data_IF_370329561047
#
_entry.id   IF_370329561047
#
_cell.length_a   1.000
_cell.length_b   1.000
_cell.length_c   1.000
_cell.angle_alpha   90.00
_cell.angle_beta   90.00
_cell.angle_gamma   90.00
#
_symmetry.space_group_name_H-M   'P 1'
#
loop_
_entity.id
_entity.type
_entity.pdbx_description
1 polymer ?
#
# COMPACT_ATOMS: atom_id res chain seq x y z
N UNK A 1 -14.49 -19.84 14.96
CA UNK A 1 -14.05 -19.03 15.64
C UNK A 1 -12.84 -18.37 14.78
N UNK A 2 -13.28 -17.62 13.85
CA UNK A 2 -12.53 -16.75 12.95
C UNK A 2 -11.66 -15.60 13.70
N UNK A 3 -9.99 -15.78 13.59
CA UNK A 3 -9.27 -14.76 14.33
C UNK A 3 -8.88 -13.57 14.04
N UNK A 4 -9.08 -12.80 14.85
CA UNK A 4 -8.86 -11.36 14.84
C UNK A 4 -8.14 -10.62 14.07
N UNK A 5 -6.91 -11.08 13.37
CA UNK A 5 -6.21 -11.34 12.43
C UNK A 5 -6.48 -10.13 11.06
N UNK A 6 -7.36 -11.39 10.33
CA UNK A 6 -7.86 -10.81 9.06
C UNK A 6 -8.45 -9.36 8.98
N UNK A 7 -9.19 -8.93 10.35
CA UNK A 7 -9.77 -7.88 10.29
C UNK A 7 -8.99 -6.74 10.23
N UNK A 8 -8.07 -6.69 10.92
CA UNK A 8 -6.76 -6.06 11.43
C UNK A 8 -6.08 -5.48 9.97
N UNK A 9 -5.68 -6.95 9.26
CA UNK A 9 -5.04 -6.48 7.64
C UNK A 9 -5.92 -5.89 7.02
N UNK A 10 -6.79 -5.79 6.81
CA UNK A 10 -8.00 -5.10 6.17
C UNK A 10 -8.35 -3.70 6.26
N UNK A 11 -7.82 -3.21 7.36
CA UNK A 11 -7.73 -1.91 8.32
C UNK A 11 -6.66 -1.53 7.94
N UNK A 12 -5.52 -2.14 8.14
CA UNK A 12 -4.06 -1.69 7.82
C UNK A 12 -3.69 -1.57 6.46
N UNK A 13 -4.28 -2.39 5.13
CA UNK A 13 -4.52 -2.15 3.85
C UNK A 13 -5.10 -1.29 3.58
N UNK A 14 -6.53 -0.23 4.27
CA UNK A 14 -6.93 0.62 3.82
C UNK A 14 -6.35 2.03 3.95
N UNK A 15 -5.74 1.87 5.43
CA UNK A 15 -5.07 2.67 6.18
C UNK A 15 -3.79 3.23 5.20
N UNK A 16 -2.75 1.81 4.46
CA UNK A 16 -2.11 2.21 3.31
C UNK A 16 -2.21 2.81 2.43
N UNK A 17 -3.09 2.34 1.80
CA UNK A 17 -4.12 2.92 0.54
C UNK A 17 -4.18 4.09 0.76
N UNK A 18 -4.95 4.61 1.95
CA UNK A 18 -4.74 6.22 2.22
C UNK A 18 -3.83 6.77 2.54
N UNK A 19 -2.73 6.55 3.01
CA UNK A 19 -1.72 7.19 3.31
C UNK A 19 -0.59 7.32 2.11
N UNK A 20 -0.49 6.48 0.89
CA UNK A 20 -0.50 6.65 -0.02
C UNK A 20 -1.09 7.22 -1.12
N UNK A 21 -2.32 7.22 -0.88
CA UNK A 21 -3.27 8.44 -1.95
C UNK A 21 -2.89 10.15 -0.99
N UNK A 22 -2.40 9.92 -0.01
CA UNK A 22 -2.48 11.50 0.63
C UNK A 22 -1.05 12.25 0.04
N UNK A 23 0.34 11.39 -0.23
CA UNK A 23 0.82 11.93 -0.88
C UNK A 23 1.96 11.04 -1.83
N UNK A 24 2.32 11.49 -2.86
CA UNK A 24 3.04 10.71 -3.81
C UNK A 24 4.05 10.31 -2.96
N UNK A 25 4.65 8.99 -2.78
CA UNK A 25 5.85 8.86 -1.83
C UNK A 25 6.72 7.56 -2.53
N UNK A 26 8.43 7.38 -2.26
CA UNK A 26 9.19 6.95 -3.45
C UNK A 26 9.34 5.46 -2.57
N UNK A 27 9.63 4.41 -3.07
CA UNK A 27 9.59 3.13 -2.38
C UNK A 27 10.24 3.09 -1.40
N UNK A 28 11.58 3.58 -1.59
CA UNK A 28 12.38 3.78 -0.18
C UNK A 28 11.61 4.28 1.09
N UNK A 29 10.88 5.90 0.64
CA UNK A 29 9.97 5.91 1.97
C UNK A 29 9.01 5.58 2.25
N UNK A 30 8.12 4.71 1.00
CA UNK A 30 7.05 3.55 1.92
C UNK A 30 7.80 2.14 2.59
N UNK A 31 8.60 1.52 2.28
CA UNK A 31 9.26 0.59 2.82
C UNK A 31 9.67 0.87 4.40
N UNK A 32 11.01 2.33 4.29
CA UNK A 32 11.11 2.66 5.70
C UNK A 32 9.84 3.08 6.53
N UNK A 33 8.92 3.38 6.13
CA UNK A 33 7.31 4.33 7.20
C UNK A 33 6.80 2.68 7.24
N UNK A 34 6.49 1.86 6.38
CA UNK A 34 5.77 0.91 6.93
C UNK A 34 6.93 -0.66 7.26
N UNK A 35 8.44 -0.64 7.26
CA UNK A 35 8.40 -1.36 7.99
C UNK A 35 8.82 -1.37 9.40
N UNK A 36 8.66 0.32 9.66
CA UNK A 36 8.63 0.51 11.24
C UNK A 36 7.06 0.55 11.74
N UNK A 37 5.75 0.26 11.26
CA UNK A 37 4.79 0.11 11.48
C UNK A 37 4.11 -1.11 11.63
N UNK A 38 4.59 -1.94 11.15
CA UNK A 38 4.38 -3.68 11.09
C UNK A 38 5.56 -4.43 10.87
N UNK A 39 5.60 -5.21 11.34
CA UNK A 39 6.54 -6.19 10.71
C UNK A 39 6.04 -7.78 9.94
N UNK A 40 4.67 -7.64 9.72
CA UNK A 40 4.01 -7.81 8.84
C UNK A 40 3.99 -7.11 7.43
N UNK A 41 4.99 -7.55 6.51
CA UNK A 41 5.06 -6.65 5.18
C UNK A 41 4.21 -7.35 4.16
N UNK A 42 3.14 -8.41 4.83
CA UNK A 42 1.89 -8.96 4.32
C UNK A 42 0.98 -7.93 3.37
N UNK A 43 0.33 -6.77 4.21
CA UNK A 43 -0.52 -5.64 3.76
C UNK A 43 0.14 -5.00 2.44
N UNK A 44 1.55 -4.79 2.64
CA UNK A 44 2.46 -4.01 0.97
C UNK A 44 2.19 -5.22 0.03
N UNK A 45 2.84 -6.09 0.10
CA UNK A 45 2.43 -7.37 -0.79
C UNK A 45 1.57 -7.98 -1.63
N UNK A 46 0.05 -7.45 -0.02
CA UNK A 46 -0.92 -7.86 -1.04
C UNK A 46 -1.59 -6.97 -1.71
N UNK A 47 -1.38 -5.60 -1.28
CA UNK A 47 -1.45 -4.39 -1.99
C UNK A 47 -1.04 -4.64 -3.67
N UNK A 48 0.15 -5.07 -3.70
CA UNK A 48 0.51 -4.87 -5.27
C UNK A 48 0.14 -6.15 -5.30
N UNK A 49 0.32 -7.58 -5.01
CA UNK A 49 -0.25 -8.56 -5.58
C UNK A 49 -1.74 -8.36 -6.11
N UNK A 50 -2.77 -7.74 -5.44
CA UNK A 50 -3.77 -7.28 -5.94
C UNK A 50 -3.77 -6.25 -6.71
N UNK A 51 -2.82 -5.88 -7.23
CA UNK A 51 -2.71 -4.33 -8.07
C UNK A 51 -3.57 -3.24 -7.40
N UNK A 52 -3.50 -3.40 -6.31
CA UNK A 52 -4.11 -1.57 -5.45
C UNK A 52 -3.05 -0.63 -5.82
N UNK A 53 -1.70 -1.36 -5.97
CA UNK A 53 -1.07 0.03 -5.56
C UNK A 53 0.36 -0.07 -6.57
N UNK A 54 1.02 0.53 -7.67
CA UNK A 54 1.56 0.26 -8.40
C UNK A 54 3.21 0.89 -8.63
N UNK A 55 4.04 0.12 -8.59
CA UNK A 55 5.67 0.83 -8.46
C UNK A 55 5.35 1.64 -9.96
N UNK A 56 5.70 3.08 -10.13
CA UNK A 56 6.37 3.69 -11.43
C UNK A 56 7.80 3.42 -11.39
N UNK A 57 8.29 2.75 -12.15
CA UNK A 57 9.83 2.90 -12.35
C UNK A 57 10.03 3.99 -13.84
N UNK A 58 10.66 4.74 -13.76
CA UNK A 58 11.41 5.94 -15.13
C UNK A 58 12.14 4.96 -15.70
N UNK A 59 12.89 3.61 -15.28
CA UNK A 59 13.44 3.07 -16.16
C UNK A 59 15.33 3.92 -15.72
N UNK A 60 15.09 4.82 -15.51
CA UNK A 60 16.32 6.02 -15.16
C UNK A 60 17.10 6.13 -13.79
N UNK A 61 15.65 5.85 -12.46
CA UNK A 61 15.82 5.72 -11.70
C UNK A 61 16.29 4.14 -10.68
N UNK A 62 17.08 4.61 -9.62
CA UNK A 62 17.23 3.57 -9.12
C UNK A 62 15.52 2.92 -8.47
N UNK A 63 14.94 1.42 -8.05
CA UNK A 63 14.52 1.01 -7.37
C UNK A 63 13.32 1.88 -6.06
N UNK A 64 14.96 2.43 -5.25
CA UNK A 64 14.51 3.23 -4.14
C UNK A 64 13.77 4.61 -4.48
N UNK A 65 13.95 4.75 -5.55
CA UNK A 65 13.28 6.15 -6.16
C UNK A 65 12.25 5.87 -7.40
N UNK A 66 11.57 4.86 -7.45
CA UNK A 66 10.46 4.38 -7.85
C UNK A 66 9.04 5.23 -6.92
N UNK A 67 8.36 5.45 -8.14
CA UNK A 67 7.69 6.36 -7.14
C UNK A 67 5.77 5.19 -7.16
N UNK A 68 5.58 5.06 -6.16
CA UNK A 68 4.25 4.36 -5.38
C UNK A 68 3.24 4.99 -5.63
N UNK A 69 2.75 4.78 -6.64
CA UNK A 69 1.30 5.29 -7.04
C UNK A 69 0.09 4.34 -7.15
N UNK A 70 -0.81 4.82 -6.31
CA UNK A 70 -2.29 4.47 -6.23
C UNK A 70 -2.76 3.93 -7.70
N UNK A 71 -3.28 2.71 -7.98
CA UNK A 71 -4.03 2.65 -9.05
C UNK A 71 -5.54 2.72 -8.92
N UNK A 72 -6.40 3.04 -9.71
CA UNK A 72 -7.90 2.74 -9.94
C UNK A 72 -8.54 2.28 -9.27
N UNK A 73 -8.41 0.73 -9.04
CA UNK A 73 -8.20 -0.92 -8.04
C UNK A 73 -8.12 -0.06 -6.78
N UNK A 74 -6.87 0.04 -5.93
CA UNK A 74 -6.59 0.97 -4.87
C UNK A 74 -7.82 2.49 -4.47
N UNK A 75 -8.26 2.51 -5.42
CA UNK A 75 -8.96 4.00 -5.39
C UNK A 75 -10.43 3.58 -5.25
N UNK A 76 -10.74 3.02 -5.73
CA UNK A 76 -12.33 1.96 -5.55
C UNK A 76 -12.06 1.66 -3.87
N UNK A 77 -11.24 0.74 -3.59
CA UNK A 77 -11.01 0.20 -2.07
C UNK A 77 -11.02 0.87 -1.80
N UNK A 78 -10.74 1.91 -1.58
CA UNK A 78 -11.21 3.36 -0.43
C UNK A 78 -12.25 4.06 -0.41
N UNK A 79 -13.01 4.34 -2.06
CA UNK A 79 -14.26 4.73 -1.89
C UNK A 79 -15.81 4.08 -1.49
N UNK A 80 -15.54 2.67 -1.68
CA UNK A 80 -16.18 1.29 -1.37
C UNK A 80 -16.06 0.98 0.27
N UNK A 81 -15.28 1.19 1.13
CA UNK A 81 -14.99 1.77 2.49
C UNK A 81 -16.23 2.60 3.03
N UNK A 82 -16.47 3.42 2.26
CA UNK A 82 -17.48 4.22 3.15
C UNK A 82 -19.26 3.99 2.86
N UNK A 83 -19.35 2.92 3.54
CA UNK A 83 -20.25 2.89 3.81
C UNK A 83 -20.95 2.20 4.97
#
# INVERSE_FOLDING_TARGET
MHEPTEQAAGLALRQFLTWVAACPRTYADTMEAWRSTCPRLSVWEDALGDGLVRIDTDGRSAMSGSRVVLTSRGQALLDHGCS
#
